data_IF_116218877465
#
_entry.id   IF_116218877465
#
_cell.length_a   1.000
_cell.length_b   1.000
_cell.length_c   1.000
_cell.angle_alpha   90.00
_cell.angle_beta   90.00
_cell.angle_gamma   90.00
#
_symmetry.space_group_name_H-M   'P 1'
#
loop_
_entity.id
_entity.type
_entity.pdbx_description
1 polymer ?
#
# COMPACT_ATOMS: atom_id res chain seq x y z
N UNK A 1 -6.90 -10.80 15.69
CA UNK A 1 -5.88 -9.73 16.13
C UNK A 1 -5.27 -10.47 15.76
N UNK A 2 -3.61 -9.91 15.49
CA UNK A 2 -2.67 -10.91 15.49
C UNK A 2 -1.57 -10.33 17.10
N UNK A 3 -0.75 -11.12 17.46
CA UNK A 3 0.57 -11.02 18.18
C UNK A 3 1.99 -10.13 17.43
N UNK A 4 2.28 -9.65 17.97
CA UNK A 4 4.09 -9.31 17.02
C UNK A 4 4.62 -10.83 16.70
N UNK A 5 4.52 -11.90 17.13
CA UNK A 5 4.90 -12.78 16.69
C UNK A 5 4.19 -13.38 15.70
N UNK A 6 2.98 -13.58 15.21
CA UNK A 6 2.22 -13.53 14.23
C UNK A 6 2.19 -13.02 13.28
N UNK A 7 2.79 -11.31 13.21
CA UNK A 7 3.31 -10.29 12.43
C UNK A 7 4.40 -10.43 11.94
N UNK A 8 5.50 -10.80 12.37
CA UNK A 8 6.63 -11.40 12.23
C UNK A 8 6.86 -12.33 11.46
N UNK A 9 6.31 -13.32 11.82
CA UNK A 9 5.80 -15.38 11.05
C UNK A 9 5.54 -14.83 9.60
N UNK A 10 4.46 -13.76 9.34
CA UNK A 10 3.98 -13.14 7.85
C UNK A 10 4.62 -12.36 7.21
N UNK A 11 5.72 -11.81 7.64
CA UNK A 11 6.68 -10.44 7.08
C UNK A 11 7.82 -11.64 7.03
N UNK A 12 8.36 -12.27 7.72
CA UNK A 12 9.26 -12.78 7.14
C UNK A 12 9.82 -13.97 5.85
N UNK A 13 8.64 -14.67 4.97
CA UNK A 13 9.09 -15.25 4.29
C UNK A 13 9.69 -14.03 2.70
N UNK A 14 8.61 -12.74 2.99
CA UNK A 14 8.44 -11.87 2.25
C UNK A 14 10.03 -10.92 2.10
N UNK A 15 10.36 -10.62 3.43
CA UNK A 15 11.43 -9.43 3.69
C UNK A 15 12.73 -10.10 3.41
N UNK A 16 13.40 -11.60 3.54
CA UNK A 16 13.83 -12.00 3.19
C UNK A 16 15.42 -11.92 4.36
N UNK A 17 15.05 -11.12 5.22
CA UNK A 17 16.26 -10.89 6.24
C UNK A 17 15.35 -12.43 7.57
N UNK A 18 16.82 -12.70 8.49
CA UNK A 18 15.84 -13.96 9.10
C UNK A 18 15.04 -13.16 10.34
N UNK A 19 14.46 -14.43 11.18
CA UNK A 19 13.32 -13.95 11.90
C UNK A 19 13.88 -13.21 13.36
N UNK A 20 15.08 -13.61 13.58
CA UNK A 20 15.49 -13.12 15.03
C UNK A 20 15.68 -11.64 14.52
N UNK A 21 16.16 -11.29 13.29
CA UNK A 21 16.35 -9.71 13.27
C UNK A 21 15.43 -9.02 12.81
N UNK A 22 14.43 -9.87 12.49
CA UNK A 22 12.52 -9.30 12.42
C UNK A 22 12.19 -8.94 13.50
N UNK A 23 12.15 -9.95 14.69
CA UNK A 23 11.73 -10.00 15.90
C UNK A 23 12.75 -9.17 16.56
N UNK A 24 14.03 -8.88 16.58
CA UNK A 24 14.62 -7.47 17.24
C UNK A 24 14.14 -6.51 16.91
N UNK A 25 13.63 -6.01 15.41
CA UNK A 25 12.66 -4.77 15.10
C UNK A 25 11.60 -4.45 16.01
N UNK A 26 10.94 -5.46 16.08
CA UNK A 26 9.91 -5.58 17.03
C UNK A 26 10.00 -5.48 18.45
N UNK A 27 10.62 -6.06 19.01
CA UNK A 27 11.43 -5.54 20.24
C UNK A 27 11.57 -4.15 20.19
N UNK A 28 12.48 -3.34 19.49
CA UNK A 28 12.73 -2.32 19.95
C UNK A 28 11.83 -1.04 19.54
N UNK A 29 10.86 -1.55 18.86
CA UNK A 29 9.25 -0.74 18.63
C UNK A 29 8.44 -0.87 19.96
N UNK A 30 8.52 -1.84 20.68
CA UNK A 30 8.02 -2.83 22.16
C UNK A 30 8.44 -1.51 23.24
N UNK A 31 9.86 -1.25 23.39
CA UNK A 31 10.89 -0.72 24.19
C UNK A 31 10.11 1.18 23.93
N UNK A 32 10.21 1.17 22.77
CA UNK A 32 9.87 2.72 22.19
C UNK A 32 8.33 3.14 22.51
N UNK A 33 7.95 2.39 22.88
CA UNK A 33 6.18 2.00 23.25
C UNK A 33 5.64 2.32 22.09
N UNK A 34 6.03 2.50 21.03
CA UNK A 34 4.94 2.37 19.79
C UNK A 34 4.05 1.27 19.40
N UNK A 35 4.31 0.62 19.87
CA UNK A 35 3.17 -1.15 19.77
C UNK A 35 3.22 -2.00 21.06
N UNK A 36 2.02 -2.38 21.62
CA UNK A 36 2.06 -3.32 22.90
C UNK A 36 3.14 -4.09 22.74
N UNK A 37 3.61 -4.34 24.43
CA UNK A 37 4.65 -5.67 24.40
C UNK A 37 3.58 -6.84 24.50
N UNK A 38 4.38 -7.76 23.48
CA UNK A 38 3.95 -8.64 23.23
C UNK A 38 3.85 -9.89 25.09
N UNK A 39 2.63 -10.61 24.88
CA UNK A 39 1.64 -11.28 24.27
C UNK A 39 0.60 -10.19 23.82
N UNK A 40 0.58 -8.99 23.36
CA UNK A 40 -0.55 -8.27 23.79
C UNK A 40 -1.16 -8.01 22.01
N UNK A 41 -2.36 -7.94 22.08
CA UNK A 41 -2.73 -7.45 20.33
C UNK A 41 -2.50 -6.78 19.98
N UNK A 42 -2.47 -6.91 18.76
CA UNK A 42 -2.00 -5.69 17.80
C UNK A 42 -2.99 -5.21 16.46
N UNK A 43 -3.37 -4.06 16.82
CA UNK A 43 -3.93 -3.39 15.44
C UNK A 43 -3.40 -3.33 14.49
N UNK A 44 -4.15 -2.97 13.36
CA UNK A 44 -3.36 -2.84 11.46
C UNK A 44 -2.52 -1.66 11.91
N UNK A 45 -2.95 -0.25 12.52
CA UNK A 45 -1.85 0.59 12.77
C UNK A 45 -0.55 0.16 13.33
N UNK A 46 -0.92 -1.15 14.29
CA UNK A 46 0.31 -1.52 14.95
C UNK A 46 0.92 -2.08 13.77
N UNK A 47 0.59 -2.55 13.00
CA UNK A 47 1.01 -4.07 12.18
C UNK A 47 1.35 -2.92 11.11
N UNK A 48 1.57 -1.54 10.75
CA UNK A 48 1.69 -0.55 9.78
C UNK A 48 2.88 0.31 10.69
N UNK A 49 3.08 0.35 11.79
CA UNK A 49 4.24 0.79 12.34
C UNK A 49 5.51 -0.64 12.18
N UNK A 50 5.17 -1.55 12.69
CA UNK A 50 5.90 -2.81 12.52
C UNK A 50 6.49 -2.43 11.15
N UNK A 51 5.89 -2.51 10.04
CA UNK A 51 6.13 -2.21 8.21
C UNK A 51 7.53 -1.03 8.57
N UNK A 52 6.94 -0.36 8.68
CA UNK A 52 7.82 1.39 8.72
C UNK A 52 9.09 0.89 9.46
N UNK A 53 9.49 0.54 10.43
CA UNK A 53 9.99 -0.16 11.17
C UNK A 53 11.27 -1.23 10.76
N UNK A 54 10.12 -2.03 10.20
CA UNK A 54 11.31 -3.26 9.41
C UNK A 54 11.76 -2.48 8.16
N UNK A 55 11.24 -2.06 7.65
CA UNK A 55 11.99 -1.46 6.23
C UNK A 55 12.36 -0.30 6.27
N UNK A 56 12.17 0.50 7.01
CA UNK A 56 12.51 1.90 7.49
C UNK A 56 13.97 2.02 7.67
N UNK A 57 14.11 1.15 8.70
CA UNK A 57 15.75 0.82 9.27
C UNK A 57 16.30 -0.62 8.96
N UNK A 58 17.82 -0.61 8.66
CA UNK A 58 18.63 -1.44 8.58
C UNK A 58 18.94 -1.99 9.54
N UNK A 59 19.19 -1.56 10.16
CA UNK A 59 19.23 -2.25 12.22
C UNK A 59 17.86 -1.73 13.27
N UNK A 60 17.87 -2.85 13.85
CA UNK A 60 16.92 -3.11 15.13
C UNK A 60 16.65 -1.53 15.89
N UNK A 61 17.64 -1.13 16.30
CA UNK A 61 18.34 0.20 17.29
C UNK A 61 17.63 1.54 16.41
N UNK A 62 17.09 1.09 15.12
CA UNK A 62 17.13 2.62 14.43
C UNK A 62 15.36 2.60 13.91
N UNK A 63 14.81 1.63 13.91
CA UNK A 63 13.50 1.15 14.19
C UNK A 63 12.51 2.29 14.19
N UNK A 64 12.48 2.79 15.67
CA UNK A 64 11.37 3.55 16.24
C UNK A 64 12.04 5.24 15.23
N UNK A 65 13.18 5.44 15.30
CA UNK A 65 13.43 6.20 14.52
C UNK A 65 13.01 6.26 13.17
N UNK A 66 13.28 5.25 12.33
CA UNK A 66 12.76 5.09 11.00
C UNK A 66 11.35 5.64 11.30
N UNK A 67 10.07 4.89 11.88
CA UNK A 67 8.86 4.95 12.00
C UNK A 67 8.44 6.42 12.67
N UNK A 68 9.41 7.24 13.66
CA UNK A 68 9.19 8.79 13.80
C UNK A 68 9.00 9.00 12.47
N UNK A 69 10.03 9.11 11.77
CA UNK A 69 10.50 9.55 10.44
C UNK A 69 9.54 9.50 9.36
N UNK A 70 9.62 8.39 9.25
CA UNK A 70 8.44 8.10 7.56
C UNK A 70 6.86 7.58 7.78
N UNK A 71 6.78 7.66 9.08
CA UNK A 71 5.19 7.34 9.88
C UNK A 71 5.03 8.90 9.47
N UNK A 72 5.23 10.08 9.32
CA UNK A 72 5.01 11.08 9.50
C UNK A 72 4.75 12.18 7.94
N UNK A 73 4.96 11.11 6.82
CA UNK A 73 5.60 11.29 5.31
C UNK A 73 3.90 12.20 5.23
N UNK A 74 3.43 13.51 4.53
CA UNK A 74 2.30 13.42 4.03
C UNK A 74 2.29 13.28 2.71
N UNK A 75 0.94 13.09 2.46
CA UNK A 75 0.35 12.99 0.79
C UNK A 75 0.48 14.32 0.28
N UNK A 76 0.93 14.02 -1.01
CA UNK A 76 1.16 15.33 -1.46
C UNK A 76 0.29 14.80 -2.85
N UNK A 77 0.15 13.82 -3.61
CA UNK A 77 -0.95 13.67 -4.73
C UNK A 77 -0.69 12.33 -4.76
N UNK A 78 -2.24 11.73 -5.58
CA UNK A 78 -2.57 10.56 -5.92
C UNK A 78 -2.59 10.55 -7.81
N UNK A 79 -2.20 9.91 -8.74
CA UNK A 79 -2.41 9.74 -9.95
C UNK A 79 -2.64 8.44 -10.89
N UNK A 80 -3.09 8.24 -12.21
CA UNK A 80 -3.54 7.22 -12.27
C UNK A 80 -5.23 6.70 -12.09
N UNK A 81 -5.37 5.57 -13.18
CA UNK A 81 -6.99 4.86 -13.27
C UNK A 81 -7.57 4.44 -11.97
N UNK A 82 -6.50 4.04 -11.16
CA UNK A 82 -7.19 3.67 -9.53
C UNK A 82 -7.51 4.53 -8.92
N UNK A 83 -6.92 6.21 -9.34
CA UNK A 83 -6.89 7.09 -8.26
C UNK A 83 -7.97 7.58 -7.33
N UNK A 84 -9.36 7.14 -7.67
CA UNK A 84 -10.55 7.23 -7.19
C UNK A 84 -11.04 6.69 -5.99
N UNK A 85 -10.68 5.29 -6.18
CA UNK A 85 -10.44 4.30 -5.13
C UNK A 85 -9.38 4.44 -3.85
N UNK A 86 -8.06 4.51 -4.71
CA UNK A 86 -7.06 4.84 -3.99
C UNK A 86 -7.43 6.31 -2.81
N UNK A 87 -7.69 7.20 -3.12
CA UNK A 87 -7.71 7.97 -2.52
C UNK A 87 -8.90 8.26 -1.24
N UNK A 88 -9.91 7.01 -0.93
CA UNK A 88 -10.03 6.62 -0.13
C UNK A 88 -9.54 6.08 1.11
N UNK A 89 -8.34 5.43 0.57
CA UNK A 89 -7.31 5.12 1.21
C UNK A 89 -6.42 5.63 2.19
N UNK A 90 -6.24 7.02 1.23
CA UNK A 90 -5.21 7.69 1.78
C UNK A 90 -5.78 8.99 2.89
N UNK A 91 -4.75 8.55 4.21
CA UNK A 91 -5.25 9.21 5.35
C UNK A 91 -4.32 10.08 5.93
N UNK A 92 -3.75 11.67 5.98
CA UNK A 92 -3.29 12.40 6.08
C UNK A 92 -1.84 12.27 6.41
N UNK A 93 -1.56 11.12 6.77
CA UNK A 93 0.27 10.52 6.86
C UNK A 93 0.42 9.13 6.39
N UNK A 94 1.85 8.93 6.07
CA UNK A 94 1.85 7.84 5.68
C UNK A 94 1.56 6.42 5.96
N UNK A 95 1.69 6.62 7.68
CA UNK A 95 1.25 5.39 8.89
C UNK A 95 -0.31 4.78 8.52
N UNK A 96 -1.11 5.76 8.28
CA UNK A 96 -2.33 5.85 8.17
C UNK A 96 -2.80 5.12 7.54
N UNK A 97 -2.22 5.94 5.72
CA UNK A 97 -2.52 5.29 4.74
C UNK A 97 -2.21 3.83 4.24
N UNK A 98 -0.96 3.78 5.14
CA UNK A 98 -0.34 2.04 5.09
C UNK A 98 -1.62 1.04 6.17
N UNK A 99 -1.69 1.74 7.34
CA UNK A 99 -2.60 1.05 7.94
C UNK A 99 -4.42 0.85 7.36
N UNK A 100 -4.59 1.70 6.70
CA UNK A 100 -5.83 1.40 5.68
C UNK A 100 -5.81 0.72 4.46
N UNK A 101 -4.26 0.63 4.11
CA UNK A 101 -3.95 -0.60 3.00
C UNK A 101 -3.83 -2.30 3.53
N UNK A 102 -3.31 -1.95 4.97
CA UNK A 102 -3.84 -3.61 5.25
C UNK A 102 -5.07 -3.79 5.74
N UNK A 103 -5.82 -3.01 6.26
CA UNK A 103 -7.09 -3.06 6.87
C UNK A 103 -7.98 -3.43 5.32
N UNK A 104 -7.50 -2.74 4.22
CA UNK A 104 -8.56 -2.91 3.18
C UNK A 104 -8.20 -3.16 1.67
N UNK A 105 -6.94 -4.54 1.98
CA UNK A 105 -5.97 -5.18 1.13
C UNK A 105 -7.05 -5.99 0.01
N UNK A 106 -8.16 -6.63 1.05
CA UNK A 106 -9.12 -7.41 -0.74
C UNK A 106 -9.86 -6.11 -1.29
N UNK A 107 -9.95 -4.82 -0.94
CA UNK A 107 -10.73 -3.88 -1.71
C UNK A 107 -9.23 -3.08 -3.06
N UNK A 108 -8.06 -3.10 -2.53
CA UNK A 108 -7.00 -2.59 -3.38
C UNK A 108 -7.29 -3.64 -4.50
N UNK A 109 -7.17 -4.73 -4.49
CA UNK A 109 -6.88 -6.28 -5.45
C UNK A 109 -8.15 -6.41 -6.10
N UNK A 110 -9.77 -5.88 -5.49
CA UNK A 110 -10.02 -5.74 -6.03
C UNK A 110 -10.81 -4.65 -7.20
N UNK A 111 -9.96 -3.45 -7.02
CA UNK A 111 -9.66 -2.15 -7.80
C UNK A 111 -8.77 -2.69 -8.96
N UNK A 112 -7.69 -3.14 -8.38
CA UNK A 112 -6.68 -3.93 -9.54
C UNK A 112 -6.87 -4.93 -10.55
N UNK A 113 -7.60 -5.71 -9.64
CA UNK A 113 -7.86 -6.64 -11.00
C UNK A 113 -9.06 -6.04 -11.64
N UNK A 114 -10.14 -5.16 -11.15
CA UNK A 114 -11.32 -4.34 -12.03
C UNK A 114 -10.26 -3.67 -13.03
N UNK A 115 -9.61 -2.78 -12.82
CA UNK A 115 -8.87 -1.87 -13.83
C UNK A 115 -7.89 -2.31 -14.78
N UNK A 116 -8.07 -4.00 -14.47
CA UNK A 116 -6.95 -4.91 -16.00
C UNK A 116 -8.19 -5.85 -16.31
N UNK A 117 -9.48 -6.06 -15.39
CA UNK A 117 -10.58 -7.13 -16.37
C UNK A 117 -11.83 -5.94 -16.70
N UNK A 118 -11.22 -4.56 -17.31
CA UNK A 118 -12.52 -4.82 -18.02
C UNK A 118 -12.55 -5.06 -19.51
N UNK A 119 -11.96 -6.33 -19.76
CA UNK A 119 -12.44 -7.14 -21.31
C UNK A 119 -13.46 -8.44 -20.07
N UNK A 120 -14.30 -9.17 -21.42
CA UNK A 120 -15.40 -9.58 -20.92
C UNK A 120 -15.15 -11.62 -20.40
N UNK A 121 -14.03 -11.60 -20.22
CA UNK A 121 -13.49 -12.76 -20.24
C UNK A 121 -13.08 -13.54 -19.16
N UNK A 122 -13.03 -12.67 -17.91
CA UNK A 122 -12.62 -13.31 -16.68
C UNK A 122 -13.82 -13.81 -16.13
N UNK A 123 -13.35 -15.10 -15.85
CA UNK A 123 -14.22 -16.31 -14.79
C UNK A 123 -13.64 -15.97 -13.10
N UNK A 124 -14.15 -16.71 -12.57
CA UNK A 124 -13.76 -16.98 -10.99
C UNK A 124 -12.51 -17.56 -10.68
N UNK A 125 -12.62 -18.63 -11.71
CA UNK A 125 -10.98 -19.32 -11.86
C UNK A 125 -10.06 -18.40 -12.42
N UNK A 126 -10.02 -17.25 -13.25
CA UNK A 126 -8.88 -16.90 -13.79
C UNK A 126 -8.60 -15.49 -12.63
N UNK A 127 -9.93 -15.31 -12.14
CA UNK A 127 -9.50 -14.37 -11.27
C UNK A 127 -8.86 -14.92 -9.37
N UNK A 128 -9.46 -15.92 -9.35
CA UNK A 128 -8.32 -16.89 -8.68
C UNK A 128 -6.93 -17.54 -8.98
N UNK A 129 -6.88 -17.86 -10.02
CA UNK A 129 -5.35 -18.10 -10.60
C UNK A 129 -4.72 -16.76 -10.15
N UNK A 130 -4.84 -15.53 -10.74
CA UNK A 130 -4.26 -14.06 -10.78
C UNK A 130 -4.13 -13.91 -9.43
N UNK A 131 -4.98 -14.12 -8.41
CA UNK A 131 -4.66 -14.02 -7.08
C UNK A 131 -3.60 -14.89 -6.37
N UNK A 132 -3.56 -15.80 -6.55
CA UNK A 132 -2.30 -16.98 -6.52
C UNK A 132 -1.02 -16.17 -6.97
N UNK A 133 -0.61 -15.89 -8.46
CA UNK A 133 0.35 -15.58 -8.90
C UNK A 133 0.54 -14.42 -8.30
N UNK A 134 -0.58 -13.30 -7.82
CA UNK A 134 0.09 -12.11 -7.02
C UNK A 134 0.79 -13.01 -5.67
N UNK A 135 0.19 -13.49 -4.91
CA UNK A 135 0.77 -14.37 -3.41
C UNK A 135 1.72 -14.57 -3.51
N UNK A 136 2.49 -15.28 -4.64
CA UNK A 136 3.07 -15.89 -5.18
C UNK A 136 4.82 -14.94 -5.87
N UNK A 137 4.07 -13.47 -6.05
CA UNK A 137 5.00 -12.62 -6.68
C UNK A 137 5.06 -13.20 -8.40
N UNK A 138 4.75 -13.60 -8.90
CA UNK A 138 4.80 -13.90 -10.57
C UNK A 138 3.70 -13.15 -10.98
N UNK A 139 2.98 -12.62 -10.52
CA UNK A 139 1.93 -11.78 -11.15
C UNK A 139 2.48 -10.71 -12.44
N UNK A 140 1.53 -10.51 -13.50
CA UNK A 140 1.94 -9.45 -14.10
C UNK A 140 1.28 -7.90 -13.74
N UNK A 141 0.42 -7.66 -12.56
CA UNK A 141 0.21 -6.91 -11.88
C UNK A 141 0.67 -6.78 -10.21
N UNK A 142 1.05 -5.86 -10.33
CA UNK A 142 1.29 -5.81 -8.54
C UNK A 142 1.13 -4.11 -7.80
N UNK A 143 1.67 -3.95 -6.53
CA UNK A 143 1.56 -2.79 -6.16
C UNK A 143 2.33 -2.80 -4.74
N UNK A 144 3.77 -1.63 -5.26
CA UNK A 144 4.61 -1.41 -4.57
C UNK A 144 4.84 -0.43 -3.67
N UNK A 145 5.65 -0.45 -2.37
CA UNK A 145 5.31 0.75 -1.67
C UNK A 145 7.01 0.91 -1.96
N UNK A 146 7.64 2.23 -2.04
CA UNK A 146 9.07 2.68 -2.72
C UNK A 146 9.23 3.01 -1.30
N UNK A 147 10.09 3.37 -0.32
CA UNK A 147 10.54 4.11 0.47
C UNK A 147 12.03 4.45 0.06
N UNK A 148 12.13 6.46 -0.12
CA UNK A 148 13.38 6.74 0.40
C UNK A 148 13.55 7.62 1.48
N UNK A 149 14.73 8.22 1.62
CA UNK A 149 15.31 9.14 2.95
C UNK A 149 13.71 10.68 2.99
N UNK A 150 13.47 10.86 1.70
CA UNK A 150 12.52 12.20 2.09
C UNK A 150 11.16 11.96 1.45
N UNK A 151 10.91 10.53 1.39
CA UNK A 151 9.40 10.12 0.38
C UNK A 151 9.69 8.74 0.72
N UNK A 152 7.77 8.72 0.63
CA UNK A 152 7.58 7.30 -0.19
C UNK A 152 6.64 7.51 -1.26
N UNK A 153 6.84 6.67 -2.05
CA UNK A 153 5.73 6.20 -3.58
C UNK A 153 5.37 4.97 -3.56
N UNK A 154 3.69 4.90 -3.40
CA UNK A 154 2.82 3.60 -3.97
C UNK A 154 2.73 3.57 -5.15
N UNK A 155 3.33 2.54 -6.13
CA UNK A 155 2.69 2.92 -7.68
C UNK A 155 1.70 0.95 -7.60
N UNK A 156 0.79 1.14 -8.76
CA UNK A 156 0.47 -0.11 -8.77
C UNK A 156 0.45 -0.21 -10.32
N UNK A 157 1.08 -1.89 -11.17
CA UNK A 157 1.58 -1.62 -12.40
C UNK A 157 0.92 -2.64 -12.70
N UNK A 158 0.59 -3.33 -13.98
CA UNK A 158 0.34 -3.97 -14.91
C UNK A 158 1.10 -4.29 -15.92
N UNK A 159 2.16 -5.09 -15.93
CA UNK A 159 3.05 -4.77 -17.20
C UNK A 159 3.89 -3.55 -17.29
N UNK A 160 3.76 -2.40 -18.71
CA UNK A 160 4.27 -1.13 -18.65
C UNK A 160 3.51 -0.20 -18.28
N UNK A 161 1.98 -0.99 -18.28
CA UNK A 161 0.95 0.17 -17.64
C UNK A 161 1.11 0.50 -16.14
N UNK A 162 0.87 1.78 -15.95
CA UNK A 162 0.68 2.37 -14.69
C UNK A 162 -0.49 2.57 -14.47
N UNK A 163 -0.86 1.74 -12.93
CA UNK A 163 -2.33 2.23 -12.77
C UNK A 163 -2.64 2.47 -11.72
N UNK A 164 -1.41 3.33 -10.62
CA UNK A 164 -1.35 4.00 -9.86
C UNK A 164 -0.33 4.58 -9.33
N UNK A 165 -0.60 5.84 -9.04
CA UNK A 165 1.22 6.57 -8.39
C UNK A 165 0.50 7.66 -7.30
N UNK A 166 1.11 7.33 -6.43
CA UNK A 166 1.11 8.02 -4.80
C UNK A 166 1.73 8.45 -4.35
N UNK A 167 1.87 9.98 -3.44
CA UNK A 167 3.45 10.08 -3.20
C UNK A 167 3.36 10.60 -2.01
N UNK A 168 3.73 9.98 -0.59
CA UNK A 168 4.21 11.05 0.28
C UNK A 168 5.50 11.98 0.60
N UNK A 169 5.75 12.92 1.09
CA UNK A 169 6.66 13.59 1.59
C UNK A 169 6.89 14.28 2.44
N UNK A 170 7.93 14.60 2.71
CA UNK A 170 8.15 15.51 4.28
C UNK A 170 7.38 16.84 3.51
N UNK A 171 6.98 17.55 5.23
CA UNK A 171 6.22 18.37 4.85
C UNK A 171 7.33 19.45 4.98
N UNK A 172 7.04 20.52 3.93
CA UNK A 172 7.81 21.44 3.41
C UNK A 172 7.78 22.68 4.76
N UNK A 173 7.00 22.73 5.10
CA UNK A 173 7.24 23.81 6.62
C UNK A 173 7.79 23.61 7.61
N UNK A 174 7.80 21.60 7.97
CA UNK A 174 8.49 21.31 8.91
C UNK A 174 10.14 21.28 8.57
N UNK A 175 10.13 20.70 7.11
CA UNK A 175 11.23 21.19 6.33
C UNK A 175 12.63 22.44 6.46
N UNK A 176 11.14 23.38 6.30
CA UNK A 176 12.29 24.79 6.59
C UNK A 176 12.25 25.29 7.36
N UNK A 177 11.57 24.94 8.95
CA UNK A 177 11.80 24.98 10.34
C UNK A 177 13.43 23.90 11.28
N UNK A 178 13.71 22.88 9.79
CA UNK A 178 14.75 22.33 10.43
C UNK A 178 14.69 21.25 11.11
N UNK A 179 13.20 20.45 11.21
CA UNK A 179 12.85 19.58 12.31
C UNK A 179 13.26 18.02 11.70
N UNK A 180 13.40 18.33 10.14
CA UNK A 180 13.83 16.84 9.53
C UNK A 180 15.12 16.71 9.55
N UNK A 181 16.06 18.37 9.42
CA UNK A 181 17.48 18.09 9.40
C UNK A 181 18.45 17.64 10.81
N UNK A 182 17.86 17.38 11.98
CA UNK A 182 18.53 16.71 12.79
C UNK A 182 18.54 15.03 12.45
N UNK A 183 17.20 14.56 11.77
CA UNK A 183 16.79 13.18 11.32
C UNK A 183 17.25 12.86 9.87
N UNK A 184 17.18 13.81 8.77
CA UNK A 184 17.20 13.27 7.94
C UNK A 184 18.76 12.83 7.08
N UNK A 185 19.61 13.61 7.38
CA UNK A 185 21.16 13.69 6.65
C UNK A 185 22.22 12.82 6.83
N UNK A 186 21.31 11.37 7.34
CA UNK A 186 22.28 10.78 7.02
C UNK A 186 22.20 9.33 5.26
N UNK A 187 22.75 10.00 4.27
CA UNK A 187 23.38 10.07 3.73
C UNK A 187 22.49 8.45 2.85
N UNK A 188 21.43 8.32 2.68
CA UNK A 188 20.75 6.76 2.48
C UNK A 188 20.50 6.64 1.29
N UNK A 189 21.79 6.42 0.00
CA UNK A 189 21.20 6.06 -1.07
C UNK A 189 20.61 4.42 -1.57
N UNK A 190 20.19 4.36 -0.13
CA UNK A 190 18.93 3.10 -0.36
C UNK A 190 17.63 3.30 -0.42
N UNK A 191 17.10 2.48 -1.45
CA UNK A 191 15.53 2.74 -1.74
C UNK A 191 15.47 1.51 -1.30
N UNK A 192 14.09 1.62 -0.28
CA UNK A 192 13.67 0.22 0.20
C UNK A 192 12.42 -0.26 0.01
N UNK A 193 11.54 -1.70 -0.29
CA UNK A 193 10.47 -1.44 -0.77
C UNK A 193 9.30 -2.68 -0.06
N UNK A 194 8.50 -2.96 -0.22
CA UNK A 194 7.99 -3.96 -0.10
C UNK A 194 6.52 -3.88 -1.24
N UNK A 195 6.38 -5.44 -1.52
CA UNK A 195 5.27 -5.20 -2.05
C UNK A 195 3.79 -5.44 -1.74
N UNK A 196 2.48 -5.53 -2.70
CA UNK A 196 1.14 -6.01 -2.25
C UNK A 196 1.12 -7.06 -1.40
N UNK A 197 2.11 -8.41 -1.56
CA UNK A 197 2.13 -9.81 -1.15
C UNK A 197 2.48 -9.47 0.25
N UNK A 198 3.37 -8.20 1.01
CA UNK A 198 3.75 -7.94 2.49
C UNK A 198 1.99 -7.14 2.73
N UNK A 199 1.51 -6.64 2.34
CA UNK A 199 0.19 -6.02 2.71
C UNK A 199 -0.45 -7.11 3.36
N UNK A 200 -0.82 -7.80 2.04
CA UNK A 200 -1.73 -9.07 2.16
C UNK A 200 -1.72 -9.89 3.38
N UNK A 201 -0.14 -10.03 3.59
CA UNK A 201 0.19 -11.54 4.86
C UNK A 201 0.17 -10.59 5.93
N UNK A 202 0.47 -9.05 5.81
CA UNK A 202 -0.58 -8.38 7.41
C UNK A 202 -1.77 -8.74 7.74
N UNK A 203 -2.83 -8.46 6.50
CA UNK A 203 -4.17 -8.42 6.62
C UNK A 203 -4.35 -9.56 6.84
N UNK A 204 -4.08 -10.87 6.81
CA UNK A 204 -4.23 -12.34 6.87
C UNK A 204 -3.98 -12.29 8.28
N UNK A 205 -2.85 -11.88 8.80
CA UNK A 205 -2.24 -12.29 9.99
C UNK A 205 -3.47 -11.28 10.86
N UNK A 206 -3.50 -10.26 11.14
CA UNK A 206 -4.23 -9.27 11.64
C UNK A 206 -5.94 -9.92 11.26
N UNK A 207 -6.12 -10.07 10.23
CA UNK A 207 -8.01 -10.40 10.39
C UNK A 207 -7.96 -12.04 10.66
N UNK A 208 -7.19 -12.64 10.52
CA UNK A 208 -7.19 -14.50 10.86
C UNK A 208 -7.90 -14.56 10.11
N UNK A 209 -8.44 -14.05 8.59
CA UNK A 209 -9.29 -14.06 7.41
C UNK A 209 -7.80 -14.59 6.33
N UNK A 210 -7.86 -15.87 5.70
CA UNK A 210 -7.38 -16.00 4.11
C UNK A 210 -8.05 -15.54 3.33
N UNK A 211 -7.68 -14.31 2.20
CA UNK A 211 -8.67 -13.97 1.38
C UNK A 211 -9.13 -14.83 0.38
N UNK A 212 -9.94 -15.29 0.05
CA UNK A 212 -10.56 -16.01 -1.00
C UNK A 212 -11.00 -14.59 -2.43
N UNK A 213 -10.72 -15.63 -3.80
CA UNK A 213 -11.51 -14.77 -5.07
C UNK A 213 -13.00 -14.60 -5.05
N UNK A 214 -14.00 -14.87 -4.32
CA UNK A 214 -14.99 -15.10 -3.86
C UNK A 214 -15.53 -13.64 -3.28
N UNK A 215 -14.43 -13.61 -2.28
CA UNK A 215 -14.02 -11.89 -1.62
C UNK A 215 -14.37 -10.70 -2.39
N UNK A 216 -13.51 -10.87 -3.71
CA UNK A 216 -13.86 -10.06 -4.31
C UNK A 216 -14.06 -9.67 -5.50
N UNK A 217 -15.52 -10.48 -5.97
CA UNK A 217 -16.38 -10.23 -6.73
C UNK A 217 -17.66 -9.76 -6.45
N UNK A 218 -17.89 -9.65 -4.80
CA UNK A 218 -18.71 -9.23 -4.53
C UNK A 218 -19.28 -7.83 -4.25
N UNK A 219 -18.53 -7.06 -4.63
CA UNK A 219 -18.44 -5.80 -4.80
C UNK A 219 -19.47 -5.37 -6.17
N UNK A 220 -20.63 -5.36 -6.50
CA UNK A 220 -21.61 -4.81 -6.67
C UNK A 220 -21.53 -4.31 -8.53
N UNK A 221 -22.27 -5.04 -9.13
CA UNK A 221 -22.98 -4.62 -10.24
C UNK A 221 -24.03 -3.71 -9.44
N UNK A 222 -23.35 -1.74 -9.48
CA UNK A 222 -24.37 -0.75 -9.46
C UNK A 222 -23.23 0.19 -9.65
N UNK A 223 -23.08 1.37 -10.48
CA UNK A 223 -22.59 2.52 -10.72
C UNK A 223 -21.98 3.36 -11.71
N UNK A 224 -22.61 3.23 -12.95
CA UNK A 224 -22.60 3.89 -14.07
C UNK A 224 -20.66 5.04 -13.96
N UNK A 225 -20.04 4.13 -15.46
CA UNK A 225 -19.02 5.03 -15.54
C UNK A 225 -19.10 4.73 -17.10
N UNK A 226 -19.89 5.34 -17.95
CA UNK A 226 -19.88 6.12 -19.47
C UNK A 226 -21.55 6.43 -19.58
N UNK A 227 -21.40 7.51 -19.32
CA UNK A 227 -23.02 8.39 -19.92
C UNK A 227 -21.91 8.86 -20.38
N UNK A 228 -22.07 8.71 -22.24
CA UNK A 228 -21.39 9.72 -23.42
C UNK A 228 -22.41 10.67 -23.53
N UNK A 229 -21.65 11.95 -23.13
CA UNK A 229 -22.33 13.39 -23.08
C UNK A 229 -22.23 13.41 -24.98
N UNK A 230 -23.60 13.14 -25.58
CA UNK A 230 -24.11 13.72 -27.07
C UNK A 230 -24.31 15.03 -26.91
N UNK A 231 -23.65 15.68 -27.24
CA UNK A 231 -23.05 17.02 -27.28
C UNK A 231 -21.76 17.29 -28.53
N UNK A 232 -21.87 17.52 -30.11
CA UNK A 232 -21.61 18.39 -31.07
C UNK A 232 -21.90 17.75 -31.97
N UNK A 233 -22.13 18.01 -33.56
CA UNK A 233 -22.33 19.36 -33.62
C UNK A 233 -23.57 19.64 -34.64
N UNK A 234 -24.23 20.51 -34.73
CA UNK A 234 -24.89 21.29 -35.70
C UNK A 234 -24.11 21.95 -36.94
N UNK A 235 -24.06 21.20 -38.04
CA UNK A 235 -23.78 21.94 -39.27
C UNK A 235 -24.77 22.10 -40.24
N UNK A 236 -25.34 23.34 -40.32
CA UNK A 236 -26.37 23.48 -41.24
C UNK A 236 -25.31 24.40 -42.57
N UNK A 237 -26.11 23.69 -43.58
CA UNK A 237 -25.98 24.20 -45.07
C UNK A 237 -26.18 23.23 -46.12
N UNK A 238 -27.14 23.90 -47.10
CA UNK A 238 -27.55 25.07 -47.37
C UNK A 238 -28.16 25.10 -48.85
N UNK A 239 -29.48 24.93 -49.18
CA UNK A 239 -30.39 24.88 -50.47
C UNK A 239 -30.23 26.22 -51.18
N UNK A 240 -29.70 25.73 -52.46
CA UNK A 240 -30.07 26.71 -53.47
C UNK A 240 -29.89 25.96 -54.83
N UNK A 241 -31.06 26.01 -55.48
CA UNK A 241 -31.16 25.50 -57.15
C UNK A 241 -31.26 24.44 -57.34
#
# INVERSE_FOLDING_TARGET
MATLTEIIQAVAPLDGRDKATLARHGRALCQAGLIPVAPAQMTVRHAAVVLLGIYGSPVPEEAPVAVDRLGDLRHQFTDGPLREGFDGLVEGTLVETLANMIDRAPKIIGWILQAVTSTPDWDHVHLNEQLEQMRQGTALIDLHVEISSLAAEITAGWGSVELLRCIFMVDAQRFQRGDYNRRVMADRRVTVGFTLRTILALHEAVTGAPMEGRDLGASHSQGALYDGDERSAGVGQGAHS
#
